data_IF_814181660575
#
_entry.id   IF_814181660575
#
_cell.length_a   1.000
_cell.length_b   1.000
_cell.length_c   1.000
_cell.angle_alpha   90.00
_cell.angle_beta   90.00
_cell.angle_gamma   90.00
#
_symmetry.space_group_name_H-M   'P 1'
#
loop_
_entity.id
_entity.type
_entity.pdbx_description
1 polymer ?
#
# COMPACT_ATOMS: atom_id res chain seq x y z
N UNK A 1 -13.37 46.34 22.68
CA UNK A 1 -13.00 45.03 23.60
C UNK A 1 -12.33 45.78 24.64
N UNK A 2 -12.72 45.35 25.95
CA UNK A 2 -11.78 46.23 27.13
C UNK A 2 -10.82 46.13 27.20
N UNK A 3 -9.62 47.04 27.26
CA UNK A 3 -8.38 46.26 27.59
C UNK A 3 -7.97 44.73 28.54
N UNK A 4 -8.83 45.26 29.60
CA UNK A 4 -8.56 43.86 30.70
C UNK A 4 -8.97 42.99 30.11
N UNK A 5 -10.17 42.45 29.22
CA UNK A 5 -10.33 40.90 28.11
C UNK A 5 -9.50 40.94 27.33
N UNK A 6 -8.69 41.79 26.59
CA UNK A 6 -7.33 41.59 25.60
C UNK A 6 -6.14 41.12 26.46
N UNK A 7 -6.14 41.52 27.91
CA UNK A 7 -4.99 40.94 28.29
C UNK A 7 -4.83 39.45 29.07
N UNK A 8 -6.40 39.10 29.26
CA UNK A 8 -7.02 38.00 29.40
C UNK A 8 -6.93 36.94 28.68
N UNK A 9 -6.89 37.40 27.25
CA UNK A 9 -6.88 36.40 26.10
C UNK A 9 -5.26 36.29 25.69
N UNK A 10 -4.72 37.10 25.88
CA UNK A 10 -3.34 36.72 25.61
C UNK A 10 -2.19 35.78 26.62
N UNK A 11 -2.76 36.09 28.19
CA UNK A 11 -1.90 35.18 28.81
C UNK A 11 -2.64 33.84 28.79
N UNK A 12 -3.92 34.04 28.23
CA UNK A 12 -4.57 32.41 28.21
C UNK A 12 -4.20 31.74 27.01
N UNK A 13 -3.62 32.36 25.88
CA UNK A 13 -3.12 31.78 25.02
C UNK A 13 -1.30 31.64 25.09
N UNK A 14 -0.81 32.29 26.00
CA UNK A 14 0.35 31.73 26.56
C UNK A 14 1.10 31.39 27.04
N UNK A 15 -0.20 30.52 28.26
CA UNK A 15 -0.34 29.53 28.94
C UNK A 15 -0.74 28.22 28.60
N UNK A 16 -1.46 28.48 27.01
CA UNK A 16 -1.56 27.00 26.49
C UNK A 16 -0.52 26.98 25.19
N UNK A 17 0.59 27.91 24.92
CA UNK A 17 1.75 27.45 23.98
C UNK A 17 2.69 26.89 25.15
N UNK A 18 2.91 27.25 26.18
CA UNK A 18 3.65 27.15 27.24
C UNK A 18 3.57 25.33 27.40
N UNK A 19 2.04 24.88 27.71
CA UNK A 19 1.64 24.01 28.05
C UNK A 19 1.85 22.95 26.90
N UNK A 20 1.71 23.21 25.75
CA UNK A 20 2.45 22.80 24.15
C UNK A 20 3.80 21.78 24.29
N UNK A 21 4.36 23.18 24.45
CA UNK A 21 5.85 23.03 24.30
C UNK A 21 6.28 22.08 25.31
N UNK A 22 5.88 22.09 26.54
CA UNK A 22 6.08 21.27 28.17
C UNK A 22 5.57 19.65 27.57
N UNK A 23 4.34 19.71 26.57
CA UNK A 23 4.08 18.18 26.77
C UNK A 23 5.04 17.41 25.13
N UNK A 24 5.47 18.46 24.27
CA UNK A 24 6.46 17.89 23.49
C UNK A 24 7.55 17.67 24.05
N UNK A 25 8.52 18.64 25.21
CA UNK A 25 9.78 18.18 25.96
C UNK A 25 9.74 16.75 26.47
N UNK A 26 8.35 16.40 27.24
CA UNK A 26 8.07 15.46 27.78
C UNK A 26 8.25 14.25 27.36
N UNK A 27 7.47 14.17 25.80
CA UNK A 27 7.89 13.24 24.86
C UNK A 27 8.73 12.78 24.36
N UNK A 28 10.05 13.71 23.92
CA UNK A 28 11.49 13.87 23.97
C UNK A 28 12.09 12.77 25.12
N UNK A 29 12.16 13.65 25.53
CA UNK A 29 12.46 12.63 27.34
C UNK A 29 12.19 11.45 27.72
N UNK A 30 10.75 10.61 27.36
CA UNK A 30 10.51 9.23 27.68
C UNK A 30 11.10 8.79 26.54
N UNK A 31 10.89 9.37 25.24
CA UNK A 31 12.31 8.15 23.82
C UNK A 31 13.30 8.08 24.29
N UNK A 32 13.90 9.22 25.12
CA UNK A 32 15.44 9.02 25.30
C UNK A 32 15.56 7.88 26.53
N UNK A 33 14.38 8.35 26.98
CA UNK A 33 15.02 6.70 28.38
C UNK A 33 14.66 5.41 27.70
N UNK A 34 13.58 5.40 26.66
CA UNK A 34 13.16 4.03 25.53
C UNK A 34 14.54 3.69 25.22
N UNK A 35 15.11 4.59 24.59
CA UNK A 35 16.68 3.95 23.77
C UNK A 35 17.61 3.51 24.86
N UNK A 36 17.86 4.17 26.25
CA UNK A 36 18.48 4.02 26.52
C UNK A 36 18.86 3.02 27.16
N UNK A 37 17.27 2.41 27.93
CA UNK A 37 16.77 0.76 28.16
C UNK A 37 17.24 -0.21 27.20
N UNK A 38 16.99 -0.14 25.98
CA UNK A 38 17.45 -0.52 24.85
C UNK A 38 18.59 -0.97 24.69
N UNK A 39 19.74 0.00 24.60
CA UNK A 39 21.14 -0.48 24.36
C UNK A 39 21.44 -1.34 25.65
N UNK A 40 21.24 -1.13 27.11
CA UNK A 40 21.92 -1.77 28.02
C UNK A 40 21.04 -3.46 28.17
N UNK A 41 20.19 -3.49 27.46
CA UNK A 41 19.55 -4.94 27.24
C UNK A 41 20.12 -5.84 26.00
N UNK A 42 20.62 -5.11 25.31
CA UNK A 42 21.58 -5.29 24.36
C UNK A 42 23.44 -5.78 24.30
N UNK A 43 23.45 -5.28 25.63
CA UNK A 43 25.34 -5.69 26.28
C UNK A 43 25.57 -7.06 26.40
N UNK A 44 26.13 -7.52 25.81
CA UNK A 44 26.42 -9.32 25.55
C UNK A 44 27.48 -9.41 26.67
N UNK A 45 27.57 -10.34 27.66
CA UNK A 45 28.31 -10.91 29.06
C UNK A 45 29.67 -11.43 28.33
N UNK A 46 30.23 -11.31 29.21
CA UNK A 46 32.11 -11.49 28.71
C UNK A 46 32.61 -12.78 28.48
N UNK A 47 33.30 -13.26 27.76
CA UNK A 47 33.54 -14.93 27.84
C UNK A 47 34.02 -15.66 29.22
N UNK A 48 33.72 -16.75 29.88
CA UNK A 48 33.60 -16.99 30.81
C UNK A 48 35.20 -17.99 30.18
N UNK A 49 36.36 -18.44 31.37
CA UNK A 49 37.42 -18.93 30.66
C UNK A 49 36.89 -20.55 30.30
N UNK A 50 38.57 -21.07 29.59
CA UNK A 50 38.34 -22.09 28.74
C UNK A 50 38.65 -23.31 30.07
N UNK A 51 38.54 -24.39 29.92
CA UNK A 51 38.61 -25.74 30.93
C UNK A 51 40.10 -26.43 30.20
N UNK A 52 40.56 -26.53 30.70
CA UNK A 52 42.04 -27.43 30.82
C UNK A 52 41.45 -28.56 29.16
N UNK A 53 42.41 -28.71 28.68
CA UNK A 53 42.36 -30.19 27.61
C UNK A 53 42.98 -31.16 27.70
N UNK A 54 42.56 -32.13 28.07
CA UNK A 54 43.17 -33.38 28.09
C UNK A 54 43.08 -34.07 26.83
N UNK A 55 44.34 -34.79 26.24
CA UNK A 55 44.98 -35.21 24.72
C UNK A 55 44.22 -35.91 24.59
N UNK A 56 43.34 -36.13 23.34
CA UNK A 56 42.62 -37.29 22.51
C UNK A 56 42.95 -38.20 22.02
N UNK A 57 42.61 -39.33 21.89
CA UNK A 57 43.68 -40.45 20.52
C UNK A 57 43.07 -39.70 19.26
N UNK A 58 44.62 -40.25 18.26
CA UNK A 58 44.54 -40.14 17.22
C UNK A 58 43.23 -40.66 16.28
N UNK A 59 42.46 -40.40 14.99
CA UNK A 59 40.99 -40.36 14.32
C UNK A 59 41.93 -41.70 13.90
N UNK A 60 40.31 -42.46 13.76
CA UNK A 60 40.44 -43.69 12.44
C UNK A 60 40.12 -43.46 11.52
N UNK A 61 40.55 -43.52 10.28
CA UNK A 61 40.01 -43.03 9.08
C UNK A 61 38.89 -42.75 8.70
N UNK A 62 38.24 -41.45 8.57
CA UNK A 62 36.66 -41.64 7.82
C UNK A 62 36.91 -42.27 6.99
N UNK A 63 35.47 -42.58 6.82
CA UNK A 63 34.87 -43.20 5.32
C UNK A 63 34.46 -42.26 4.24
N UNK A 64 35.01 -42.14 3.45
CA UNK A 64 35.30 -42.04 2.21
C UNK A 64 33.84 -41.02 1.93
N UNK A 65 33.32 -40.42 1.75
CA UNK A 65 31.73 -39.67 1.80
C UNK A 65 31.50 -39.98 0.20
N UNK A 66 30.37 -40.83 -0.04
CA UNK A 66 29.74 -41.10 -1.33
C UNK A 66 29.34 -39.78 -1.94
N UNK A 67 29.58 -39.82 -3.07
CA UNK A 67 29.54 -37.86 -4.11
C UNK A 67 27.56 -37.61 -3.59
N UNK A 68 27.26 -37.13 -3.14
CA UNK A 68 25.86 -36.55 -2.61
C UNK A 68 25.45 -36.18 -4.20
N UNK A 69 24.34 -36.91 -4.52
CA UNK A 69 23.53 -36.75 -6.38
C UNK A 69 23.57 -35.51 -6.72
N UNK A 70 24.22 -35.16 -7.56
CA UNK A 70 24.06 -33.69 -8.43
C UNK A 70 22.64 -33.56 -8.53
N UNK A 71 22.61 -32.34 -7.82
CA UNK A 71 21.09 -31.90 -8.09
C UNK A 71 20.28 -31.89 -9.70
N UNK A 72 19.79 -32.67 -9.80
CA UNK A 72 18.78 -32.23 -11.89
C UNK A 72 18.87 -31.02 -11.38
N UNK A 73 18.85 -30.28 -12.56
CA UNK A 73 18.36 -28.82 -13.00
C UNK A 73 16.98 -28.78 -12.72
N UNK A 74 16.43 -27.68 -12.07
CA UNK A 74 15.00 -27.76 -11.91
C UNK A 74 14.45 -27.60 -13.54
N UNK A 75 13.24 -27.89 -13.91
CA UNK A 75 13.26 -27.32 -15.27
C UNK A 75 12.62 -26.02 -15.57
N UNK A 76 13.13 -25.36 -16.16
CA UNK A 76 13.31 -23.76 -16.74
C UNK A 76 11.51 -23.88 -17.34
N UNK A 77 10.78 -23.03 -16.48
CA UNK A 77 9.29 -22.91 -16.63
C UNK A 77 9.17 -22.18 -17.56
N UNK A 78 7.90 -22.51 -18.76
CA UNK A 78 7.03 -21.97 -19.81
C UNK A 78 7.21 -21.00 -19.78
N UNK A 79 7.72 -19.79 -20.70
CA UNK A 79 8.24 -18.92 -21.24
C UNK A 79 6.04 -17.88 -21.11
N UNK A 80 5.61 -18.48 -21.34
CA UNK A 80 3.86 -18.23 -21.53
C UNK A 80 3.22 -18.59 -20.21
N UNK A 81 3.83 -18.94 -19.32
CA UNK A 81 2.86 -19.19 -18.18
C UNK A 81 3.41 -18.07 -17.08
N UNK A 82 2.41 -18.59 -16.27
CA UNK A 82 2.73 -17.20 -15.61
C UNK A 82 4.38 -17.13 -14.47
N UNK A 83 4.71 -18.16 -14.00
CA UNK A 83 5.71 -18.40 -13.63
C UNK A 83 7.38 -18.28 -14.93
N UNK A 84 6.90 -18.47 -15.97
CA UNK A 84 7.85 -17.76 -16.99
C UNK A 84 7.68 -16.48 -17.22
N UNK A 85 6.75 -15.52 -17.30
CA UNK A 85 6.18 -14.28 -17.08
C UNK A 85 7.50 -13.29 -16.16
N UNK A 86 7.06 -14.27 -15.10
CA UNK A 86 7.22 -13.67 -13.73
C UNK A 86 8.96 -13.97 -13.86
N UNK A 87 9.38 -14.75 -14.43
CA UNK A 87 11.07 -15.09 -14.55
C UNK A 87 11.53 -14.39 -15.21
N UNK A 88 11.03 -13.79 -16.42
CA UNK A 88 11.32 -12.96 -17.49
C UNK A 88 11.58 -11.06 -16.69
N UNK A 89 10.74 -11.05 -16.02
CA UNK A 89 10.89 -9.88 -15.00
C UNK A 89 11.83 -9.71 -13.63
N UNK A 90 12.83 -11.06 -13.43
CA UNK A 90 13.22 -11.51 -12.54
C UNK A 90 12.28 -11.38 -11.07
N UNK A 91 11.52 -11.80 -11.30
CA UNK A 91 10.25 -11.75 -9.98
C UNK A 91 10.00 -13.07 -9.52
N UNK A 92 9.90 -13.70 -8.57
CA UNK A 92 9.40 -14.75 -8.21
C UNK A 92 8.28 -15.55 -8.43
N UNK A 93 7.94 -16.99 -8.58
CA UNK A 93 6.63 -17.94 -9.04
C UNK A 93 5.65 -16.91 -7.78
N UNK A 94 4.51 -16.67 -8.83
CA UNK A 94 3.56 -15.48 -8.32
C UNK A 94 2.28 -16.87 -7.99
N UNK A 95 1.20 -16.35 -7.18
CA UNK A 95 0.42 -17.26 -6.13
C UNK A 95 -0.31 -17.89 -7.32
N UNK A 96 -1.11 -19.21 -7.32
CA UNK A 96 -1.57 -20.41 -8.20
C UNK A 96 -3.37 -19.31 -8.13
N UNK A 97 -3.70 -18.55 -8.80
CA UNK A 97 -5.22 -18.05 -8.82
C UNK A 97 -5.63 -17.91 -10.45
N UNK A 98 -7.10 -17.48 -9.84
CA UNK A 98 -7.99 -17.66 -10.94
C UNK A 98 -7.91 -15.81 -11.33
N UNK A 99 -7.31 -15.65 -11.95
CA UNK A 99 -7.11 -14.09 -12.30
C UNK A 99 -8.35 -13.64 -13.20
N UNK A 100 -9.03 -14.63 -13.44
CA UNK A 100 -10.86 -14.14 -13.97
C UNK A 100 -11.82 -13.89 -12.91
N UNK A 101 -11.40 -14.04 -11.74
CA UNK A 101 -12.00 -13.93 -10.42
C UNK A 101 -12.28 -12.61 -10.19
N UNK A 102 -13.40 -11.90 -9.55
CA UNK A 102 -14.11 -10.38 -9.46
C UNK A 102 -12.71 -9.70 -8.68
N UNK A 103 -11.51 -10.28 -8.07
CA UNK A 103 -10.74 -9.48 -7.30
C UNK A 103 -10.30 -8.62 -8.47
N UNK A 104 -9.86 -9.17 -9.83
CA UNK A 104 -9.13 -8.69 -10.88
C UNK A 104 -9.42 -7.77 -11.64
N UNK A 105 -10.47 -8.04 -11.79
CA UNK A 105 -11.72 -6.63 -12.84
C UNK A 105 -9.86 -5.65 -12.83
N UNK A 106 -9.78 -5.47 -14.02
CA UNK A 106 -9.03 -4.39 -14.36
C UNK A 106 -9.47 -3.17 -14.96
N UNK A 107 -9.51 -1.74 -14.22
CA UNK A 107 -9.93 -0.55 -14.88
C UNK A 107 -8.81 0.77 -14.75
N UNK A 108 -8.78 0.73 -16.15
CA UNK A 108 -7.47 1.79 -16.28
C UNK A 108 -7.75 2.57 -17.25
N UNK A 109 -6.67 2.98 -18.36
CA UNK A 109 -6.86 3.58 -19.22
C UNK A 109 -7.47 3.04 -20.59
N UNK A 110 -6.58 1.87 -20.43
CA UNK A 110 -6.96 0.69 -21.52
C UNK A 110 -7.85 -0.02 -21.68
N UNK A 111 -8.18 -0.52 -20.32
CA UNK A 111 -9.49 -1.17 -20.11
C UNK A 111 -10.67 -0.26 -19.94
N UNK A 112 -11.57 -0.41 -20.37
CA UNK A 112 -12.85 0.04 -20.35
C UNK A 112 -13.87 -1.23 -19.12
N UNK A 113 -14.85 -0.92 -18.10
CA UNK A 113 -16.04 -1.90 -17.32
C UNK A 113 -17.00 -1.04 -17.67
N UNK A 114 -17.38 -0.21 -18.64
CA UNK A 114 -18.78 1.04 -18.59
C UNK A 114 -19.68 0.05 -17.89
N UNK A 115 -20.06 -1.25 -18.64
CA UNK A 115 -21.12 -1.96 -18.47
C UNK A 115 -20.75 -2.98 -17.18
N UNK A 116 -20.05 -2.56 -16.42
CA UNK A 116 -19.71 -3.49 -15.33
C UNK A 116 -20.35 -2.91 -13.84
N UNK A 117 -21.12 -3.39 -13.10
CA UNK A 117 -22.13 -3.33 -12.17
C UNK A 117 -21.63 -4.41 -10.96
N UNK A 118 -21.49 -4.20 -9.68
CA UNK A 118 -20.92 -4.69 -8.62
C UNK A 118 -22.37 -5.33 -8.66
N UNK A 119 -22.12 -6.82 -7.81
CA UNK A 119 -23.88 -7.93 -7.70
C UNK A 119 -24.49 -6.69 -6.36
N UNK A 120 -23.97 -6.30 -5.47
CA UNK A 120 -24.22 -5.70 -4.08
C UNK A 120 -23.25 -4.95 -3.53
N UNK A 121 -24.28 -3.72 -3.34
CA UNK A 121 -23.41 -2.57 -2.37
C UNK A 121 -23.81 -2.79 -1.12
N UNK A 122 -23.14 -2.61 0.15
CA UNK A 122 -23.02 -1.82 0.99
C UNK A 122 -22.52 -0.93 1.70
N UNK A 123 -23.42 -0.53 2.42
CA UNK A 123 -22.89 1.06 3.20
C UNK A 123 -21.78 1.21 4.34
N UNK A 124 -20.50 1.21 4.05
CA UNK A 124 -19.87 1.12 5.29
C UNK A 124 -19.30 2.50 5.67
N UNK A 125 -19.40 2.81 7.12
CA UNK A 125 -18.84 4.35 7.42
C UNK A 125 -19.58 5.72 5.93
N UNK A 126 -20.85 5.21 5.61
CA UNK A 126 -21.27 5.85 5.00
C UNK A 126 -20.66 6.05 3.38
N UNK A 127 -19.70 5.54 3.26
CA UNK A 127 -19.64 5.17 1.78
C UNK A 127 -20.40 3.65 1.14
N UNK A 128 -20.25 3.61 0.20
CA UNK A 128 -20.86 2.58 -0.81
C UNK A 128 -19.63 1.77 -1.29
N UNK A 129 -19.49 0.23 -0.81
CA UNK A 129 -18.72 -0.52 -1.06
C UNK A 129 -19.25 -1.94 -1.88
N UNK A 130 -18.49 -2.71 -2.43
CA UNK A 130 -19.63 -3.71 -2.76
C UNK A 130 -19.22 -4.53 -1.80
N UNK A 131 -20.18 -5.46 -1.49
CA UNK A 131 -20.30 -6.49 -0.11
C UNK A 131 -19.09 -7.49 0.21
N UNK A 132 -18.72 -8.28 -0.84
CA UNK A 132 -17.79 -9.17 -0.81
C UNK A 132 -16.26 -8.53 -0.29
N UNK A 133 -15.85 -6.92 -0.11
CA UNK A 133 -15.28 -6.40 0.72
C UNK A 133 -15.11 -5.86 1.88
N UNK A 134 -15.96 -5.69 2.13
CA UNK A 134 -16.68 -4.46 3.49
C UNK A 134 -16.17 -4.92 4.83
N UNK A 135 -16.05 -6.58 4.58
CA UNK A 135 -15.38 -7.02 6.22
C UNK A 135 -14.21 -6.59 6.13
N UNK A 136 -13.25 -6.73 4.90
CA UNK A 136 -11.90 -6.85 5.03
C UNK A 136 -11.69 -5.27 5.26
N UNK A 137 -12.25 -4.37 4.63
CA UNK A 137 -11.44 -3.39 4.68
C UNK A 137 -12.22 -1.91 6.15
N UNK A 138 -13.30 -2.52 7.03
CA UNK A 138 -13.82 -2.50 7.95
C UNK A 138 -12.72 -3.06 9.17
N UNK A 139 -11.77 -4.85 8.59
CA UNK A 139 -11.06 -5.05 9.54
C UNK A 139 -9.92 -4.18 9.50
N UNK A 140 -9.52 -4.05 8.33
CA UNK A 140 -8.07 -2.92 8.07
C UNK A 140 -8.10 -1.63 8.34
N UNK A 141 -9.81 -1.06 8.50
CA UNK A 141 -9.87 0.28 9.12
C UNK A 141 -9.56 0.34 10.54
N UNK A 142 -10.22 -0.73 11.35
CA UNK A 142 -10.45 -1.36 12.65
C UNK A 142 -9.05 -1.25 13.08
N UNK A 143 -7.93 -2.18 12.70
CA UNK A 143 -6.96 -2.46 12.99
C UNK A 143 -5.62 -0.82 12.69
N UNK A 144 -5.80 -0.60 11.85
CA UNK A 144 -5.25 0.91 12.01
C UNK A 144 -5.65 1.55 13.30
N UNK A 145 -7.12 1.87 13.21
CA UNK A 145 -7.46 2.61 14.78
C UNK A 145 -7.20 1.86 15.98
N UNK A 146 -6.93 0.61 16.34
CA UNK A 146 -6.44 0.22 17.25
C UNK A 146 -4.77 1.09 17.76
N UNK A 147 -4.06 0.69 16.79
CA UNK A 147 -3.17 1.90 16.65
C UNK A 147 -2.78 3.27 17.63
N UNK A 148 -4.02 3.86 17.73
CA UNK A 148 -4.27 5.08 17.99
C UNK A 148 -4.70 6.22 16.72
N UNK A 149 -4.30 5.72 15.40
CA UNK A 149 -4.21 6.64 14.47
C UNK A 149 -5.80 6.59 14.09
N UNK A 150 -6.18 8.28 13.17
CA UNK A 150 -7.62 8.49 12.57
C UNK A 150 -7.68 7.43 11.34
N UNK A 151 -8.85 7.48 11.04
CA UNK A 151 -8.99 7.02 9.76
C UNK A 151 -10.62 7.25 9.49
N UNK A 152 -10.67 8.04 7.99
CA UNK A 152 -11.46 8.63 7.37
C UNK A 152 -12.10 8.08 5.93
N UNK A 153 -12.89 6.91 5.43
CA UNK A 153 -13.17 6.30 4.32
C UNK A 153 -14.10 7.77 3.41
N UNK A 154 -13.28 8.48 2.61
CA UNK A 154 -13.84 9.38 2.01
C UNK A 154 -14.70 9.11 0.86
N UNK A 155 -14.12 8.48 -0.41
CA UNK A 155 -15.16 8.02 -1.06
C UNK A 155 -15.02 6.49 -1.68
N UNK A 156 -15.72 5.48 -1.41
CA UNK A 156 -16.16 4.42 -2.25
C UNK A 156 -16.37 4.29 -3.60
N UNK A 157 -17.86 3.78 -3.64
CA UNK A 157 -18.25 3.30 -4.90
C UNK A 157 -18.91 4.47 -5.54
N UNK A 158 -18.37 4.86 -7.07
CA UNK A 158 -19.29 5.37 -8.06
C UNK A 158 -19.56 4.69 -9.22
N UNK A 159 -21.05 5.13 -9.25
CA UNK A 159 -21.15 5.09 -10.47
C UNK A 159 -20.88 5.53 -11.44
N UNK A 160 -20.95 5.30 -12.89
CA UNK A 160 -20.59 5.77 -14.46
C UNK A 160 -20.74 7.06 -14.21
N UNK A 161 -22.55 7.36 -14.12
CA UNK A 161 -23.10 8.48 -14.39
C UNK A 161 -22.14 9.71 -13.20
N UNK A 162 -22.32 9.37 -11.63
CA UNK A 162 -21.55 10.19 -10.51
C UNK A 162 -19.98 10.34 -11.25
N UNK A 163 -19.19 9.09 -11.73
CA UNK A 163 -17.83 9.75 -12.54
C UNK A 163 -17.92 10.18 -13.50
N UNK A 164 -18.99 10.58 -14.34
CA UNK A 164 -19.11 11.43 -15.39
C UNK A 164 -19.06 12.74 -14.99
N UNK A 165 -19.65 13.00 -14.08
CA UNK A 165 -19.81 14.28 -13.03
C UNK A 165 -18.40 14.94 -12.37
N UNK A 166 -18.08 13.86 -11.92
CA UNK A 166 -16.49 13.80 -11.16
C UNK A 166 -15.94 14.50 -11.93
N UNK A 167 -15.22 13.46 -13.05
CA UNK A 167 -13.99 13.93 -14.30
C UNK A 167 -14.71 15.51 -14.83
N UNK A 168 -15.88 15.67 -15.22
CA UNK A 168 -16.17 17.09 -15.64
C UNK A 168 -15.57 18.13 -14.78
N UNK A 169 -16.30 17.73 -13.44
CA UNK A 169 -15.87 18.38 -12.52
C UNK A 169 -14.31 19.09 -12.03
N UNK A 170 -13.71 17.58 -11.89
CA UNK A 170 -11.87 17.62 -11.90
C UNK A 170 -10.97 18.76 -12.73
N UNK A 171 -11.77 18.17 -14.05
CA UNK A 171 -10.88 18.84 -15.33
C UNK A 171 -11.45 20.11 -15.59
N UNK A 172 -12.74 20.69 -15.00
CA UNK A 172 -12.66 22.67 -14.90
C UNK A 172 -11.70 23.00 -13.84
N UNK A 173 -11.53 22.42 -12.43
CA UNK A 173 -11.13 22.79 -11.25
C UNK A 173 -9.56 22.82 -11.60
N UNK A 174 -9.14 22.07 -12.42
CA UNK A 174 -7.38 21.87 -12.95
C UNK A 174 -7.16 22.55 -14.59
N UNK A 175 -8.39 23.01 -14.95
CA UNK A 175 -8.21 23.38 -16.19
C UNK A 175 -7.43 22.49 -17.31
N UNK A 176 -7.53 21.23 -17.53
CA UNK A 176 -7.88 20.42 -17.76
C UNK A 176 -8.95 19.69 -18.87
N UNK A 177 -9.01 18.77 -19.99
CA UNK A 177 -9.91 18.78 -20.97
C UNK A 177 -10.27 16.78 -20.69
N UNK A 178 -8.89 16.42 -20.74
CA UNK A 178 -8.78 14.69 -20.99
C UNK A 178 -8.71 14.23 -19.56
N UNK A 179 -8.37 14.77 -18.11
CA UNK A 179 -8.41 14.56 -17.14
C UNK A 179 -6.78 14.21 -16.31
N UNK A 180 -6.20 14.55 -17.76
CA UNK A 180 -4.31 14.74 -17.18
C UNK A 180 -3.73 15.69 -16.70
N UNK A 181 -2.45 15.24 -16.43
CA UNK A 181 -1.65 16.36 -15.60
C UNK A 181 -0.85 16.88 -16.74
N UNK A 182 0.48 17.43 -16.77
CA UNK A 182 1.17 18.08 -17.35
C UNK A 182 2.01 17.07 -18.07
N UNK A 183 2.03 15.81 -17.24
CA UNK A 183 2.87 14.69 -17.63
C UNK A 183 2.31 13.72 -18.79
N UNK A 184 0.88 13.68 -18.26
CA UNK A 184 0.33 12.87 -19.47
C UNK A 184 -0.11 11.57 -18.60
N UNK A 185 0.06 11.77 -17.03
CA UNK A 185 -0.97 10.71 -16.23
C UNK A 185 -2.44 11.54 -16.12
N UNK A 186 -3.50 10.52 -15.74
CA UNK A 186 -4.74 10.87 -15.39
C UNK A 186 -4.50 11.37 -13.45
N UNK A 187 -4.99 12.36 -13.67
CA UNK A 187 -5.53 13.08 -12.24
C UNK A 187 -6.85 12.35 -11.85
N UNK A 188 -7.82 11.88 -13.21
CA UNK A 188 -8.84 11.64 -12.85
C UNK A 188 -9.03 11.04 -14.30
N UNK A 189 -9.87 9.19 -13.63
CA UNK A 189 -10.64 8.61 -14.72
C UNK A 189 -11.60 8.98 -15.37
N UNK A 190 -12.01 8.96 -16.74
CA UNK A 190 -13.24 9.04 -17.42
C UNK A 190 -14.05 7.97 -16.44
N UNK A 191 -15.51 8.18 -16.97
CA UNK A 191 -16.42 7.03 -16.90
C UNK A 191 -16.20 5.75 -17.27
N UNK A 192 -16.37 4.85 -17.08
CA UNK A 192 -16.11 3.59 -17.58
C UNK A 192 -14.56 3.29 -16.97
N UNK A 193 -13.65 4.02 -17.16
CA UNK A 193 -12.45 3.02 -16.67
C UNK A 193 -11.88 3.77 -15.14
N UNK A 194 -12.98 3.92 -13.92
CA UNK A 194 -12.99 4.36 -12.34
C UNK A 194 -12.73 3.32 -11.92
N UNK A 195 -11.72 2.62 -11.02
CA UNK A 195 -11.97 1.28 -10.31
C UNK A 195 -13.24 1.65 -9.44
N UNK A 196 -13.24 3.14 -8.98
CA UNK A 196 -14.72 3.29 -8.13
C UNK A 196 -16.07 2.88 -8.57
N UNK A 197 -15.99 1.86 -10.13
CA UNK A 197 -17.42 1.59 -10.44
C UNK A 197 -17.54 0.06 -9.97
N UNK A 198 -16.12 -0.36 -9.91
CA UNK A 198 -16.14 -1.80 -9.26
C UNK A 198 -16.52 -2.01 -7.77
N UNK A 199 -16.56 -0.84 -7.11
CA UNK A 199 -17.03 -1.26 -5.49
C UNK A 199 -15.61 -1.73 -5.05
N UNK A 200 -14.48 -2.13 -5.64
CA UNK A 200 -13.40 -2.78 -4.65
C UNK A 200 -12.52 -1.79 -4.49
N UNK A 201 -12.67 -0.57 -4.41
CA UNK A 201 -11.74 0.65 -3.71
C UNK A 201 -12.14 1.43 -2.95
N UNK A 202 -11.16 2.03 -1.81
CA UNK A 202 -11.69 2.98 -1.35
C UNK A 202 -10.55 3.80 -1.14
N UNK A 203 -11.14 5.26 -1.47
CA UNK A 203 -9.54 6.65 -0.76
C UNK A 203 -10.28 6.15 0.67
N UNK A 204 -8.90 6.52 1.27
CA UNK A 204 -8.55 6.74 2.87
C UNK A 204 -8.02 7.46 2.94
N UNK A 205 -8.59 8.35 4.20
CA UNK A 205 -7.51 9.73 4.69
C UNK A 205 -7.32 9.65 5.57
N UNK A 206 -6.65 10.66 6.64
CA UNK A 206 -6.36 11.13 7.78
C UNK A 206 -7.82 11.73 8.54
N UNK A 207 -8.50 11.67 8.75
CA UNK A 207 -10.04 12.42 9.70
C UNK A 207 -9.16 13.64 9.88
N UNK A 208 -8.20 14.06 10.12
CA UNK A 208 -7.52 15.72 10.53
C UNK A 208 -6.45 15.92 9.50
N UNK A 209 -6.25 15.14 8.32
CA UNK A 209 -5.46 15.55 6.69
C UNK A 209 -6.63 15.21 5.77
N UNK A 210 -8.19 15.63 5.49
CA UNK A 210 -9.15 14.80 4.56
C UNK A 210 -8.67 15.27 3.07
N UNK A 211 -7.56 15.97 3.00
CA UNK A 211 -7.37 16.23 1.58
C UNK A 211 -6.58 15.23 0.61
N UNK A 212 -6.97 14.81 -0.58
CA UNK A 212 -6.49 13.73 -1.31
C UNK A 212 -4.91 14.20 -1.89
N UNK A 213 -4.20 14.25 -1.71
CA UNK A 213 -2.64 15.05 -2.38
C UNK A 213 -1.55 14.10 -1.60
N UNK A 214 -0.34 14.33 -2.61
CA UNK A 214 0.84 13.89 -2.53
C UNK A 214 1.25 13.74 -0.47
N UNK A 215 1.14 15.13 -0.16
CA UNK A 215 1.38 15.22 1.37
C UNK A 215 0.42 14.70 2.01
N UNK A 216 -0.61 13.68 2.30
CA UNK A 216 -0.96 12.49 3.04
C UNK A 216 0.22 11.39 3.11
N UNK A 217 0.84 11.35 2.14
CA UNK A 217 2.13 10.02 2.66
C UNK A 217 2.60 10.78 4.00
N UNK A 218 2.82 11.56 4.59
CA UNK A 218 3.08 12.08 5.40
C UNK A 218 2.64 11.76 6.84
N UNK A 219 1.32 11.26 6.85
CA UNK A 219 0.59 11.07 7.86
C UNK A 219 0.95 9.57 8.46
N UNK A 220 0.85 9.61 9.62
CA UNK A 220 1.51 8.19 10.39
C UNK A 220 0.22 7.26 10.02
N UNK A 221 -1.06 7.70 9.82
CA UNK A 221 -2.02 6.60 9.31
C UNK A 221 -1.87 5.95 7.87
N UNK A 222 -1.68 6.90 6.93
CA UNK A 222 -0.81 6.25 5.28
C UNK A 222 0.45 5.49 5.93
N UNK A 223 1.44 6.02 6.65
CA UNK A 223 2.97 5.76 6.81
C UNK A 223 1.98 3.75 7.50
N UNK A 224 1.49 3.82 8.33
CA UNK A 224 0.70 2.36 8.67
C UNK A 224 0.32 1.76 8.29
N UNK A 225 -0.90 2.33 7.07
CA UNK A 225 -1.91 1.78 6.46
C UNK A 225 -1.47 1.12 5.41
N UNK A 226 -0.20 1.66 4.80
CA UNK A 226 0.75 1.36 3.36
C UNK A 226 1.49 0.37 3.46
N UNK A 227 2.12 0.48 4.72
CA UNK A 227 2.36 -0.86 4.92
C UNK A 227 1.70 -2.38 5.71
N UNK A 228 0.96 -2.44 5.36
CA UNK A 228 0.11 -3.47 6.36
C UNK A 228 -1.38 -3.76 5.56
N UNK A 229 -1.69 -2.94 4.65
CA UNK A 229 -3.10 -3.21 3.73
C UNK A 229 -2.74 -4.31 3.06
N UNK A 230 -1.57 -4.58 2.70
CA UNK A 230 -2.01 -6.36 1.99
C UNK A 230 -2.14 -7.54 3.02
N UNK A 231 -1.84 -7.51 4.56
CA UNK A 231 -2.76 -8.15 5.37
C UNK A 231 -3.95 -8.35 5.74
N UNK A 232 -4.94 -7.54 4.87
CA UNK A 232 -6.44 -7.23 5.01
C UNK A 232 -6.73 -7.67 3.13
N UNK A 233 -5.92 -8.29 2.20
CA UNK A 233 -6.03 -7.84 1.02
C UNK A 233 -6.00 -6.90 -0.19
N UNK A 234 -5.79 -5.55 0.60
CA UNK A 234 -5.71 -4.49 0.16
C UNK A 234 -4.13 -4.05 -0.18
N UNK A 235 -4.02 -2.83 -1.58
CA UNK A 235 -3.02 -2.70 -2.12
C UNK A 235 -3.05 -0.94 -2.27
N UNK A 236 -1.87 -0.30 -1.91
CA UNK A 236 -1.82 0.88 -2.30
C UNK A 236 -1.94 0.77 -4.06
N UNK A 237 -2.79 0.93 -4.96
CA UNK A 237 -2.91 1.07 -5.75
C UNK A 237 -2.43 1.46 -6.98
N UNK A 238 -2.28 3.02 -6.71
CA UNK A 238 -1.07 3.83 -7.55
C UNK A 238 -0.44 4.48 -7.07
N UNK A 239 1.60 3.48 -6.67
CA UNK A 239 2.31 4.03 -5.83
C UNK A 239 3.04 4.89 -6.64
N UNK A 240 3.69 5.35 -5.77
CA UNK A 240 4.86 6.41 -6.67
C UNK A 240 6.00 6.14 -7.53
N UNK A 241 5.95 6.58 -8.62
CA UNK A 241 7.21 5.93 -9.56
C UNK A 241 6.33 4.70 -10.85
N UNK A 242 5.12 4.09 -10.33
CA UNK A 242 4.44 3.56 -11.32
C UNK A 242 3.73 4.45 -12.42
N UNK A 243 3.60 5.61 -12.29
CA UNK A 243 2.70 6.24 -13.20
C UNK A 243 2.90 6.15 -14.76
N UNK A 244 4.49 5.94 -14.62
CA UNK A 244 4.12 5.44 -16.06
C UNK A 244 3.52 4.07 -17.33
N UNK A 245 3.64 2.81 -15.92
CA UNK A 245 2.52 1.49 -16.03
C UNK A 245 1.45 1.86 -15.63
N UNK A 246 0.86 2.17 -14.85
CA UNK A 246 -0.59 2.72 -14.29
C UNK A 246 -1.52 3.19 -15.45
N UNK A 247 -0.57 4.59 -15.73
CA UNK A 247 -1.56 5.89 -16.20
C UNK A 247 -2.33 6.58 -15.63
N UNK A 248 -1.49 6.68 -14.26
CA UNK A 248 -2.56 7.19 -12.79
C UNK A 248 -1.51 8.05 -12.23
N UNK A 249 -1.59 9.17 -12.26
CA UNK A 249 -0.54 9.86 -11.09
C UNK A 249 -0.70 9.42 -9.54
N UNK A 250 0.63 9.27 -8.86
CA UNK A 250 0.53 8.75 -7.38
C UNK A 250 -0.30 9.16 -6.92
N UNK A 251 -1.79 8.48 -5.82
CA UNK A 251 -2.77 8.75 -4.90
C UNK A 251 -2.66 7.68 -3.59
N UNK A 252 -1.67 8.50 -2.64
CA UNK A 252 -1.39 7.77 -1.74
C UNK A 252 -3.06 7.41 -0.84
N UNK A 253 -4.24 7.98 -1.54
CA UNK A 253 -5.21 7.87 -0.38
C UNK A 253 -6.07 6.10 -1.13
N UNK A 254 -5.76 5.55 -2.48
CA UNK A 254 -6.74 5.14 -3.10
C UNK A 254 -5.70 3.84 -2.71
N UNK A 255 -6.71 2.61 -2.06
CA UNK A 255 -6.63 1.57 -1.41
C UNK A 255 -7.34 0.42 -1.97
N UNK A 256 -6.88 -0.22 -3.15
CA UNK A 256 -7.95 -1.74 -4.14
C UNK A 256 -7.46 -3.29 -3.16
N UNK A 257 -8.97 -3.69 -3.23
CA UNK A 257 -8.75 -5.09 -2.73
C UNK A 257 -8.64 -5.72 -4.06
N UNK A 258 -7.55 -7.04 -3.52
CA UNK A 258 -7.01 -7.77 -4.94
C UNK A 258 -7.00 -9.29 -4.06
N UNK A 259 -7.49 -9.70 -3.32
CA UNK A 259 -7.10 -10.88 -2.19
C UNK A 259 -5.76 -10.87 -1.82
N UNK A 260 -5.72 -11.46 -0.70
CA UNK A 260 -4.43 -11.37 0.62
C UNK A 260 -3.14 -12.17 -0.65
N UNK A 261 -3.56 -13.42 -0.95
CA UNK A 261 -2.17 -13.68 -1.72
C UNK A 261 -1.75 -12.71 -2.59
N UNK A 262 -2.42 -12.04 -3.87
CA UNK A 262 -1.89 -10.94 -4.73
C UNK A 262 -1.26 -9.75 -4.11
N UNK A 263 -2.11 -9.42 -3.08
CA UNK A 263 -1.65 -8.18 -2.14
C UNK A 263 -0.77 -8.43 -1.47
N UNK A 264 0.00 -9.58 -1.08
CA UNK A 264 0.93 -10.04 -0.30
C UNK A 264 2.21 -9.56 -1.66
N UNK A 265 1.73 -10.67 -2.86
CA UNK A 265 2.69 -10.48 -4.08
C UNK A 265 3.34 -9.41 -4.62
N UNK A 266 2.10 -8.59 -4.91
CA UNK A 266 2.45 -7.26 -5.46
C UNK A 266 3.62 -6.48 -4.46
N UNK A 267 2.49 -6.31 -3.25
CA UNK A 267 3.61 -5.36 -2.16
C UNK A 267 4.95 -6.01 -1.96
N UNK A 268 5.22 -7.18 -1.59
CA UNK A 268 6.64 -8.03 -1.11
C UNK A 268 7.39 -7.99 -2.86
N UNK A 269 7.02 -7.86 -4.20
CA UNK A 269 8.09 -7.00 -5.08
C UNK A 269 8.02 -5.91 -5.79
N UNK A 270 7.29 -4.73 -5.10
CA UNK A 270 7.62 -3.58 -5.17
C UNK A 270 6.56 -3.42 -6.89
N UNK A 271 5.48 -4.41 -7.30
CA UNK A 271 4.95 -3.94 -9.00
C UNK A 271 3.91 -3.42 -8.71
N UNK A 272 3.54 -3.27 -9.68
CA UNK A 272 1.71 -2.18 -9.74
C UNK A 272 0.78 -3.35 -10.38
N UNK A 273 -0.78 -3.29 -9.86
CA UNK A 273 -1.85 -4.15 -10.29
C UNK A 273 -1.65 -4.77 -11.43
N UNK A 274 -1.19 -3.48 -12.62
CA UNK A 274 -1.16 -4.11 -14.15
C UNK A 274 0.25 -4.66 -14.43
N UNK A 275 1.22 -4.51 -13.84
CA UNK A 275 2.53 -6.15 -13.58
C UNK A 275 1.80 -6.85 -13.39
N UNK A 276 0.94 -6.92 -11.86
CA UNK A 276 0.46 -8.35 -11.61
C UNK A 276 -0.14 -9.19 -12.38
N UNK A 277 -1.20 -8.49 -13.07
CA UNK A 277 -2.24 -8.67 -14.09
C UNK A 277 -1.70 -9.45 -15.22
N UNK A 278 -0.23 -8.58 -15.53
CA UNK A 278 -0.21 -9.20 -16.91
C UNK A 278 0.70 -10.52 -16.79
N UNK A 279 1.10 -11.00 -15.59
CA UNK A 279 1.97 -12.02 -15.60
C UNK A 279 0.40 -13.67 -15.91
N UNK A 280 -0.36 -13.11 -15.69
CA UNK A 280 -1.06 -13.90 -16.18
C UNK A 280 -2.20 -13.86 -17.26
N UNK A 281 -2.27 -12.88 -18.12
CA UNK A 281 -3.17 -12.54 -18.84
C UNK A 281 -2.19 -11.39 -19.83
N UNK A 282 -2.42 -11.22 -20.90
CA UNK A 282 -2.08 -9.72 -22.18
C UNK A 282 -3.30 -9.13 -21.66
N UNK A 283 -3.06 -7.52 -21.03
CA UNK A 283 -3.76 -6.98 -20.60
C UNK A 283 -3.51 -5.39 -21.74
N UNK A 284 -2.94 -5.81 -22.82
CA UNK A 284 -3.00 -5.05 -24.21
C UNK A 284 -1.62 -3.58 -23.26
N UNK A 285 -0.34 -4.11 -23.71
CA UNK A 285 0.53 -2.50 -22.75
C UNK A 285 0.49 -1.81 -24.72
N UNK A 286 0.27 -0.28 -23.84
CA UNK A 286 0.42 0.41 -24.51
C UNK A 286 2.19 0.48 -24.53
N UNK A 287 2.60 0.41 -26.06
CA UNK A 287 3.60 0.64 -26.43
C UNK A 287 4.68 1.26 -25.18
N UNK A 288 5.77 1.02 -25.16
CA UNK A 288 6.79 0.97 -23.74
C UNK A 288 7.10 2.03 -25.07
N UNK A 289 7.27 3.65 -24.33
CA UNK A 289 7.65 4.52 -25.79
C UNK A 289 9.18 5.36 -25.64
N UNK A 290 10.30 3.65 -24.97
CA UNK A 290 11.47 3.93 -25.12
C UNK A 290 11.91 3.01 -26.13
N UNK A 291 11.60 2.66 -27.11
CA UNK A 291 11.76 1.64 -27.85
C UNK A 291 11.57 2.13 -29.67
N UNK A 292 11.18 3.99 -29.46
CA UNK A 292 11.69 4.40 -30.95
C UNK A 292 12.75 5.47 -31.19
#
# INVERSE_FOLDING_TARGET
>A
MNTRKIIGIVIMVLLLLLCAVLAVLRFDAAKASDAAALRESLATPAPTAAPDVTPEPSPTPEPTATPEPTATPEPTPDPDSPAGRAAALGLPEPPDIDINSWEFILANGDNSIAEYAPPELVTLEGQLVDSRIADALAAMAADTRAQGLSVYLSSGYRSYAEQEANFLRVCRNNGVSDGKDSNGFYITMPAGHSEHQTGLCCDITDIYYPTKNRSLENTAMFQYMSAHCQEFGFILRFPDGMEPITGVMYEPFHFRYVGVEAAEYITANNICFETFVSLYRDIGTAENPQES
#
